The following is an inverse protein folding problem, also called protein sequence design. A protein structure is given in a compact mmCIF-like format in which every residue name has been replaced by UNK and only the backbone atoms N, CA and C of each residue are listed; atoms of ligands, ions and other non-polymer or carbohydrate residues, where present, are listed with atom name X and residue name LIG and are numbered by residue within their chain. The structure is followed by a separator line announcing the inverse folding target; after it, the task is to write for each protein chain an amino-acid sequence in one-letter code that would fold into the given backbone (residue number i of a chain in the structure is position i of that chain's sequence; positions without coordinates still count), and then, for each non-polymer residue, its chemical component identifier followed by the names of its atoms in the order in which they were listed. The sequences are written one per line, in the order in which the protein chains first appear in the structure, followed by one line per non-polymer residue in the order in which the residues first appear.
data_IF_677226539042
#
_entry.id   IF_677226539042
#
_cell.length_a   1.000
_cell.length_b   1.000
_cell.length_c   1.000
_cell.angle_alpha   90.00
_cell.angle_beta   90.00
_cell.angle_gamma   90.00
#
_symmetry.space_group_name_H-M   'P 1'
#
loop_
_entity.id
_entity.type
_entity.pdbx_description
1 polymer ?
#
# COMPACT_ATOMS: atom_id res chain seq x y z
N UNK A 1 25.72 3.32 13.05
CA UNK A 1 24.29 3.28 13.71
C UNK A 1 24.40 3.38 14.85
N UNK A 2 23.66 4.97 15.05
CA UNK A 2 23.49 6.00 16.42
C UNK A 2 22.40 4.98 17.10
N UNK A 3 22.66 4.54 18.39
CA UNK A 3 21.74 4.15 19.73
C UNK A 3 20.69 5.33 19.69
N UNK A 4 19.31 4.70 19.12
CA UNK A 4 18.39 4.98 19.19
C UNK A 4 18.19 5.46 20.73
N UNK A 5 18.25 6.52 21.60
CA UNK A 5 18.26 6.63 23.33
C UNK A 5 16.63 6.12 23.36
N UNK A 6 15.86 4.72 23.96
CA UNK A 6 14.67 4.33 24.47
C UNK A 6 13.76 5.37 24.94
N UNK A 7 13.97 6.69 25.26
CA UNK A 7 13.16 7.69 26.04
C UNK A 7 12.20 8.18 25.31
N UNK A 8 11.81 8.02 23.86
CA UNK A 8 10.41 9.05 23.22
C UNK A 8 10.53 8.58 22.37
N UNK A 9 9.55 7.44 21.92
CA UNK A 9 9.01 7.45 20.28
C UNK A 9 8.03 8.32 20.47
N UNK A 10 7.87 8.52 18.98
CA UNK A 10 6.80 9.53 18.31
C UNK A 10 5.68 9.06 18.59
N UNK A 11 4.87 10.17 18.88
CA UNK A 11 3.51 9.75 19.29
C UNK A 11 2.07 8.93 18.65
N UNK A 12 2.83 9.29 17.34
CA UNK A 12 2.39 7.89 16.13
C UNK A 12 2.35 6.87 16.04
N UNK A 13 3.48 7.22 16.54
CA UNK A 13 3.73 5.36 16.57
C UNK A 13 3.60 4.84 17.93
N UNK A 14 2.72 5.18 19.04
CA UNK A 14 2.47 4.35 20.38
C UNK A 14 1.70 3.75 20.15
N UNK A 15 0.56 3.98 19.27
CA UNK A 15 -0.75 3.46 18.75
C UNK A 15 -0.31 1.98 18.16
N UNK A 16 1.00 1.68 17.87
CA UNK A 16 1.14 0.65 17.33
C UNK A 16 1.49 -0.99 18.08
N UNK A 17 1.64 -1.74 17.78
CA UNK A 17 2.61 -3.17 18.72
C UNK A 17 3.56 -2.25 18.91
N UNK A 18 4.24 -2.47 20.28
CA UNK A 18 5.74 -1.67 20.61
C UNK A 18 7.02 -2.10 19.82
N UNK A 19 6.89 -3.47 19.28
CA UNK A 19 8.04 -3.96 18.75
C UNK A 19 7.66 -3.31 17.38
N UNK A 20 6.69 -3.05 16.62
CA UNK A 20 6.55 -2.39 15.11
C UNK A 20 6.90 -1.11 15.69
N UNK A 21 7.05 -0.50 16.66
CA UNK A 21 6.80 1.12 16.62
C UNK A 21 8.33 1.00 17.33
N UNK A 22 9.00 0.28 17.37
CA UNK A 22 10.68 0.78 18.12
C UNK A 22 11.50 0.07 16.75
N UNK A 23 11.10 -1.01 15.77
CA UNK A 23 11.88 -1.05 14.62
C UNK A 23 11.51 -0.30 13.61
N UNK A 24 10.48 0.42 13.59
CA UNK A 24 10.33 1.76 13.03
C UNK A 24 11.01 2.98 13.34
N UNK A 25 10.94 3.36 14.12
CA UNK A 25 11.60 4.34 14.95
C UNK A 25 13.39 4.13 14.81
N UNK A 26 13.70 3.13 15.11
CA UNK A 26 15.02 2.55 14.72
C UNK A 26 15.60 2.51 13.19
N UNK A 27 14.92 1.94 12.53
CA UNK A 27 14.99 2.25 11.33
C UNK A 27 14.97 3.05 10.48
N UNK A 28 13.96 4.01 10.44
CA UNK A 28 13.50 5.27 9.38
C UNK A 28 13.24 6.53 10.39
N UNK A 29 13.35 6.55 11.82
CA UNK A 29 13.19 7.73 12.32
C UNK A 29 11.87 7.84 12.87
N UNK A 30 11.27 9.80 12.40
CA UNK A 30 10.26 10.33 12.38
C UNK A 30 9.26 9.63 11.20
N UNK A 31 7.47 9.30 11.60
CA UNK A 31 7.22 9.04 10.72
C UNK A 31 7.45 10.50 9.64
N UNK A 32 6.89 10.38 7.86
CA UNK A 32 6.93 11.33 7.30
C UNK A 32 5.56 11.72 7.16
N UNK A 33 4.59 12.73 6.74
CA UNK A 33 3.34 13.60 7.08
C UNK A 33 2.63 12.99 6.27
N UNK A 34 3.00 12.32 5.14
CA UNK A 34 2.33 11.19 4.58
C UNK A 34 1.78 9.70 5.43
N UNK A 35 2.61 9.22 5.81
CA UNK A 35 2.74 8.42 6.75
C UNK A 35 1.83 8.45 7.91
N UNK A 36 1.60 9.28 8.82
CA UNK A 36 0.86 9.93 9.90
C UNK A 36 -0.51 10.11 9.67
N UNK A 37 -0.64 10.80 8.20
CA UNK A 37 -2.18 11.09 7.53
C UNK A 37 -3.05 9.79 7.21
N UNK A 38 -2.30 8.96 6.75
CA UNK A 38 -2.76 7.52 6.07
C UNK A 38 -2.71 6.52 7.43
N UNK A 39 -1.78 6.81 8.50
CA UNK A 39 -1.82 5.85 9.22
C UNK A 39 -3.20 6.03 10.21
N UNK A 40 -3.69 7.14 10.36
CA UNK A 40 -4.89 7.27 11.24
C UNK A 40 -5.87 7.42 10.38
N UNK A 41 -6.12 7.49 9.34
CA UNK A 41 -6.81 7.00 8.17
C UNK A 41 -7.52 5.60 7.95
N UNK A 42 -6.32 4.67 8.05
CA UNK A 42 -6.58 3.15 8.06
C UNK A 42 -7.10 2.96 9.12
N UNK A 43 -6.63 3.20 10.44
CA UNK A 43 -6.70 2.88 12.06
C UNK A 43 -8.41 3.10 11.78
N UNK A 44 -8.54 4.68 11.61
CA UNK A 44 -10.02 4.55 11.79
C UNK A 44 -11.42 3.61 10.87
N UNK A 45 -10.20 2.94 10.02
CA UNK A 45 -11.24 2.15 9.11
C UNK A 45 -12.03 2.66 8.16
N UNK A 46 -11.44 3.40 7.50
CA UNK A 46 -11.38 4.38 6.05
C UNK A 46 -11.14 3.09 4.72
N UNK A 47 -11.67 3.38 3.58
CA UNK A 47 -11.28 3.54 2.22
C UNK A 47 -10.08 4.29 2.34
N UNK A 48 -9.00 4.16 1.96
CA UNK A 48 -7.76 5.31 1.77
C UNK A 48 -7.08 5.02 0.44
N UNK A 49 -6.64 6.43 -0.50
CA UNK A 49 -5.88 6.33 -1.20
C UNK A 49 -4.94 7.19 -1.12
N UNK A 50 -3.71 6.73 -1.04
CA UNK A 50 -2.26 7.20 -0.90
C UNK A 50 -1.61 7.64 -2.12
N UNK A 51 -1.45 9.42 -2.41
CA UNK A 51 -0.85 9.66 -3.47
C UNK A 51 0.39 10.39 -3.27
N UNK A 52 1.41 10.20 -3.80
CA UNK A 52 2.43 11.01 -3.20
C UNK A 52 4.04 10.55 -3.69
N UNK A 53 5.08 11.17 -4.47
CA UNK A 53 6.35 10.93 -5.13
C UNK A 53 6.72 9.63 -4.53
N UNK A 54 7.59 8.89 -5.52
CA UNK A 54 8.43 7.76 -5.10
C UNK A 54 9.32 8.88 -4.14
N UNK A 55 9.51 7.53 -3.14
CA UNK A 55 10.64 7.77 -2.26
C UNK A 55 9.99 8.88 -0.65
N UNK A 56 8.94 8.97 -0.90
CA UNK A 56 7.99 9.37 0.00
C UNK A 56 7.60 8.37 1.36
N UNK A 57 7.46 7.42 1.43
CA UNK A 57 7.20 6.44 2.31
C UNK A 57 5.69 5.63 2.36
N UNK A 58 5.27 5.74 1.09
CA UNK A 58 3.87 5.60 0.70
C UNK A 58 3.58 4.03 1.03
N UNK A 59 4.73 3.05 0.89
CA UNK A 59 4.54 1.21 0.95
C UNK A 59 4.11 1.29 2.08
N UNK A 60 4.83 2.19 2.88
CA UNK A 60 5.25 1.38 4.72
C UNK A 60 3.93 2.64 4.81
N UNK A 61 3.45 3.56 4.81
CA UNK A 61 2.38 4.48 5.15
C UNK A 61 1.40 3.17 5.43
N UNK A 62 1.33 2.56 3.57
CA UNK A 62 0.05 1.63 3.74
C UNK A 62 0.23 0.12 4.38
N UNK A 63 1.22 -0.10 4.05
CA UNK A 63 1.72 -1.79 5.33
C UNK A 63 1.69 -1.78 6.44
N UNK A 64 2.07 -0.84 7.14
CA UNK A 64 2.61 -0.66 8.68
C UNK A 64 1.20 -0.83 9.42
N UNK A 65 0.10 -0.21 9.25
CA UNK A 65 -0.81 -0.29 10.03
C UNK A 65 -2.08 -1.73 9.40
N UNK A 66 -1.54 -2.32 8.58
CA UNK A 66 -1.93 -3.43 8.22
C UNK A 66 -1.17 -5.10 8.91
N UNK A 67 -0.14 -4.44 9.36
CA UNK A 67 1.35 -5.54 9.80
C UNK A 67 0.81 -5.24 10.91
N UNK A 68 0.68 -4.38 11.74
CA UNK A 68 0.11 -3.83 13.09
C UNK A 68 -1.39 -4.87 13.51
N UNK A 69 -2.48 -4.44 12.15
CA UNK A 69 -3.35 -5.19 12.33
C UNK A 69 -3.44 -7.03 12.58
N UNK A 70 -2.60 -7.38 11.58
CA UNK A 70 -2.06 -9.03 11.84
C UNK A 70 -1.82 -9.63 12.63
N UNK A 71 -0.74 -8.83 13.48
CA UNK A 71 -0.46 -8.92 14.69
C UNK A 71 -1.18 -9.35 15.83
N UNK A 72 -2.17 -7.74 16.00
CA UNK A 72 -3.12 -7.96 17.23
C UNK A 72 -4.09 -8.86 16.84
N UNK A 73 -4.47 -9.25 15.60
CA UNK A 73 -5.61 -10.19 15.08
C UNK A 73 -5.23 -11.84 15.94
N UNK A 74 -3.40 -12.07 15.39
CA UNK A 74 -3.04 -13.11 15.45
C UNK A 74 -3.18 -13.20 17.35
N UNK A 75 -2.86 -12.29 18.06
CA UNK A 75 -2.87 -12.51 19.62
C UNK A 75 -3.84 -12.41 19.97
N UNK A 76 -5.08 -12.70 19.17
CA UNK A 76 -6.58 -12.80 19.77
C UNK A 76 -6.80 -14.29 19.81
N UNK A 77 -7.57 -14.44 21.42
CA UNK A 77 -8.01 -16.17 21.76
C UNK A 77 -8.64 -17.10 20.85
N UNK A 78 -8.62 -18.10 19.52
CA UNK A 78 -9.09 -18.28 18.85
C UNK A 78 -9.27 -17.43 17.14
N UNK A 79 -8.27 -17.23 17.20
CA UNK A 79 -7.55 -16.35 16.02
C UNK A 79 -7.67 -17.57 14.78
N UNK A 80 -8.71 -17.15 14.06
CA UNK A 80 -8.90 -17.80 12.79
C UNK A 80 -7.44 -17.85 12.23
N UNK A 81 -6.86 -18.94 11.25
CA UNK A 81 -5.90 -19.32 10.32
C UNK A 81 -6.33 -18.44 9.50
N UNK A 82 -5.54 -17.67 8.52
CA UNK A 82 -5.87 -17.08 6.98
C UNK A 82 -4.92 -15.72 7.14
N UNK A 83 -5.22 -15.76 5.61
CA UNK A 83 -4.66 -14.04 4.88
C UNK A 83 -5.47 -12.89 5.53
N UNK A 84 -4.49 -12.00 6.31
CA UNK A 84 -5.32 -11.24 6.54
C UNK A 84 -4.89 -9.55 5.77
N UNK A 85 -3.84 -9.00 5.46
CA UNK A 85 -3.48 -8.71 3.97
C UNK A 85 -3.01 -9.09 3.35
N UNK A 86 -4.40 -8.71 1.62
CA UNK A 86 -3.85 -9.13 0.45
C UNK A 86 -3.26 -8.01 0.02
N UNK A 87 -1.50 -8.01 -0.75
CA UNK A 87 -1.14 -6.59 -1.29
C UNK A 87 -1.18 -7.35 -2.88
N UNK A 88 -1.35 -6.74 -3.85
CA UNK A 88 -1.87 -6.76 -5.31
C UNK A 88 -1.06 -5.28 -5.57
N UNK A 89 0.01 -6.00 -6.61
CA UNK A 89 0.66 -5.11 -7.55
C UNK A 89 0.83 -5.82 -9.13
N UNK A 90 1.14 -4.46 -9.70
CA UNK A 90 1.20 -4.85 -11.11
C UNK A 90 1.69 -5.44 -11.95
N UNK A 91 3.02 -5.51 -11.47
CA UNK A 91 4.12 -6.34 -12.40
C UNK A 91 4.23 -7.34 -11.32
N UNK A 92 4.89 -8.85 -11.67
CA UNK A 92 5.61 -9.38 -11.30
C UNK A 92 6.88 -9.23 -10.08
N UNK A 93 7.59 -8.45 -10.84
CA UNK A 93 9.16 -7.76 -10.16
C UNK A 93 8.88 -7.37 -8.92
N UNK A 94 7.68 -6.60 -8.92
CA UNK A 94 7.38 -5.38 -7.64
C UNK A 94 6.91 -6.59 -6.85
N UNK A 95 6.07 -8.26 -6.82
CA UNK A 95 5.74 -8.51 -6.05
C UNK A 95 6.96 -9.06 -5.07
N UNK A 96 8.18 -9.94 -5.73
CA UNK A 96 9.28 -10.36 -5.37
C UNK A 96 9.88 -9.09 -4.14
N UNK A 97 9.98 -7.97 -4.44
CA UNK A 97 10.65 -6.69 -4.25
C UNK A 97 9.87 -6.34 -2.59
N UNK A 98 8.66 -6.65 -2.78
CA UNK A 98 7.53 -6.28 -1.59
C UNK A 98 8.21 -7.58 -0.54
N UNK A 99 7.92 -8.70 -1.16
CA UNK A 99 8.03 -9.89 -0.11
C UNK A 99 8.49 -9.68 0.47
N UNK A 100 10.28 -9.77 -0.62
CA UNK A 100 11.63 -9.48 0.72
C UNK A 100 11.58 -7.97 1.25
N UNK A 101 10.99 -7.14 1.18
CA UNK A 101 10.57 -6.19 2.11
C UNK A 101 10.03 -6.66 3.45
N UNK A 102 8.83 -7.15 3.03
CA UNK A 102 7.90 -7.90 4.33
C UNK A 102 8.38 -9.01 4.69
N UNK A 103 9.45 -9.72 4.54
CA UNK A 103 10.58 -11.14 5.15
C UNK A 103 11.45 -10.27 5.81
N UNK A 104 12.19 -9.28 5.26
CA UNK A 104 13.35 -8.44 6.19
C UNK A 104 12.87 -7.57 7.18
N UNK A 105 11.20 -7.34 7.40
CA UNK A 105 10.67 -6.31 8.63
C UNK A 105 10.43 -7.48 9.97
N UNK A 106 10.16 -8.56 8.79
CA UNK A 106 9.69 -9.61 9.88
C UNK A 106 10.97 -9.92 10.76
N UNK A 107 11.62 -10.35 10.22
CA UNK A 107 12.64 -11.13 10.59
C UNK A 107 13.51 -9.94 11.90
N UNK A 108 13.40 -8.67 11.11
CA UNK A 108 14.50 -7.66 11.89
C UNK A 108 12.94 -7.65 12.98
N UNK A 109 11.86 -7.54 13.15
CA UNK A 109 10.91 -7.34 14.56
C UNK A 109 10.95 -8.52 15.30
N UNK A 110 11.17 -9.73 14.68
CA UNK A 110 11.42 -10.77 15.39
C UNK A 110 12.49 -10.76 16.57
N UNK A 111 13.82 -10.32 16.06
CA UNK A 111 15.01 -10.31 16.58
C UNK A 111 15.01 -9.37 18.06
N UNK A 112 14.54 -8.12 17.40
CA UNK A 112 13.84 -7.24 18.27
C UNK A 112 13.20 -7.09 19.17
N UNK A 113 11.77 -8.21 19.08
CA UNK A 113 10.79 -9.03 20.17
C UNK A 113 11.81 -9.58 21.09
N UNK A 114 12.88 -10.50 20.54
CA UNK A 114 13.33 -11.70 21.04
C UNK A 114 14.42 -11.14 22.37
N UNK A 115 14.59 -10.08 21.92
CA UNK A 115 15.86 -9.27 22.51
C UNK A 115 15.03 -8.50 23.81
N UNK A 116 14.29 -7.91 23.32
CA UNK A 116 13.22 -7.25 25.08
C UNK A 116 12.65 -8.38 25.24
N UNK A 117 12.08 -9.67 24.89
CA UNK A 117 11.06 -10.03 25.36
C UNK A 117 9.69 -10.04 25.56
N UNK A 118 9.54 -9.43 24.56
CA UNK A 118 8.46 -8.75 24.53
C UNK A 118 7.26 -10.09 23.52
N UNK A 119 5.91 -10.07 23.57
CA UNK A 119 5.24 -11.02 23.30
C UNK A 119 4.97 -10.88 21.35
N UNK A 120 5.52 -11.59 20.89
CA UNK A 120 5.20 -11.65 19.73
C UNK A 120 5.24 -12.73 18.62
N UNK A 121 3.73 -12.50 17.88
CA UNK A 121 3.36 -13.56 17.61
C UNK A 121 3.98 -13.88 15.76
N UNK A 122 4.91 -13.56 15.65
CA UNK A 122 5.84 -13.45 14.33
C UNK A 122 5.02 -12.84 12.93
N UNK A 123 5.26 -12.38 11.82
CA UNK A 123 4.70 -12.32 10.31
C UNK A 123 4.85 -13.20 9.52
N UNK A 124 4.12 -13.94 8.37
CA UNK A 124 4.30 -14.74 7.69
C UNK A 124 3.95 -14.06 5.79
N UNK A 125 4.87 -13.91 5.45
CA UNK A 125 4.41 -13.35 3.88
C UNK A 125 4.49 -14.65 3.06
N UNK A 126 3.51 -14.32 2.20
CA UNK A 126 4.16 -15.29 0.76
C UNK A 126 3.86 -14.48 -0.36
N UNK A 127 4.29 -15.27 -1.45
CA UNK A 127 4.12 -14.50 -3.01
C UNK A 127 3.03 -15.38 -3.92
N UNK A 128 2.13 -15.37 -3.82
CA UNK A 128 1.49 -16.16 -5.19
C UNK A 128 1.49 -15.08 -7.07
N UNK A 129 2.00 -15.74 -7.49
CA UNK A 129 1.79 -15.27 -9.22
C UNK A 129 1.92 -16.75 -10.15
N UNK A 130 1.52 -16.01 -11.15
CA UNK A 130 1.55 -17.37 -12.30
C UNK A 130 3.12 -18.22 -11.98
N UNK A 131 4.22 -17.73 -11.63
CA UNK A 131 5.57 -18.10 -11.70
C UNK A 131 5.71 -19.22 -9.99
N UNK A 132 4.41 -18.88 -9.16
CA UNK A 132 4.26 -19.93 -8.15
C UNK A 132 4.65 -21.42 -8.51
N UNK A 133 5.54 -22.12 -8.23
CA UNK A 133 5.11 -23.49 -7.91
C UNK A 133 3.96 -24.17 -7.59
N UNK A 134 3.98 -25.24 -7.99
CA UNK A 134 2.55 -26.50 -7.84
C UNK A 134 2.94 -26.60 -6.04
N UNK A 135 3.98 -26.85 -5.50
CA UNK A 135 4.28 -27.15 -4.39
C UNK A 135 4.17 -26.09 -3.57
N UNK A 136 4.36 -24.68 -3.61
CA UNK A 136 4.30 -23.46 -3.21
C UNK A 136 3.35 -23.46 -2.47
N UNK A 137 2.25 -23.22 -3.80
CA UNK A 137 0.88 -23.31 -4.23
C UNK A 137 0.25 -24.06 -2.97
N UNK A 138 0.89 -25.64 -2.70
CA UNK A 138 -0.05 -26.21 -2.03
C UNK A 138 0.70 -26.26 -0.56
N UNK A 139 1.82 -25.85 -0.09
CA UNK A 139 2.38 -25.66 0.89
C UNK A 139 1.58 -23.97 1.82
N UNK A 140 1.51 -23.36 0.50
CA UNK A 140 0.49 -21.77 1.05
C UNK A 140 -1.04 -22.38 1.71
N UNK A 141 -1.68 -23.11 0.86
CA UNK A 141 -3.19 -23.63 1.43
C UNK A 141 -2.96 -24.54 2.48
N UNK A 142 -1.79 -24.84 2.78
CA UNK A 142 -1.83 -25.99 4.26
C UNK A 142 -1.55 -25.17 5.03
N UNK A 143 -0.96 -24.18 5.32
CA UNK A 143 -0.19 -23.33 5.87
C UNK A 143 -0.20 -21.47 5.32
N UNK A 144 -1.57 -20.78 5.35
CA UNK A 144 -2.19 -19.67 5.32
C UNK A 144 -1.22 -18.49 5.85
N UNK A 145 -0.59 -17.81 4.32
CA UNK A 145 0.36 -16.66 5.47
C UNK A 145 -0.42 -15.00 5.91
N UNK A 146 0.05 -14.65 6.56
CA UNK A 146 -0.90 -13.04 7.31
C UNK A 146 -0.83 -12.26 5.84
N UNK A 147 -0.02 -12.38 5.35
CA UNK A 147 0.15 -11.40 4.08
C UNK A 147 0.54 -11.76 2.66
N UNK A 148 -0.53 -11.91 1.90
CA UNK A 148 -0.74 -12.78 0.16
C UNK A 148 0.03 -11.34 -0.68
N UNK A 149 1.39 -11.24 -1.04
CA UNK A 149 1.57 -10.92 -2.06
C UNK A 149 1.34 -10.97 -3.51
N UNK A 150 0.61 -10.72 -4.38
CA UNK A 150 -0.25 -11.19 -5.62
C UNK A 150 -0.44 -10.41 -6.82
N UNK A 151 -0.64 -10.84 -7.84
CA UNK A 151 -0.76 -9.87 -9.40
C UNK A 151 -2.50 -10.00 -9.15
N UNK A 152 -3.32 -9.65 -10.03
CA UNK A 152 -4.59 -8.92 -10.13
C UNK A 152 -5.05 -10.47 -10.40
N UNK A 153 -4.64 -11.24 -11.46
CA UNK A 153 -5.18 -12.58 -12.17
C UNK A 153 -4.85 -13.47 -11.34
N UNK A 154 -3.75 -13.74 -10.25
CA UNK A 154 -3.44 -14.77 -9.63
C UNK A 154 -4.33 -14.44 -7.99
N UNK A 155 -4.80 -13.16 -7.90
CA UNK A 155 -6.25 -12.98 -6.75
C UNK A 155 -7.17 -13.69 -7.70
N UNK A 156 -7.59 -13.28 -8.71
CA UNK A 156 -8.92 -13.85 -9.04
C UNK A 156 -8.82 -15.13 -9.35
N UNK A 157 -7.99 -16.05 -9.87
CA UNK A 157 -7.82 -17.14 -9.91
C UNK A 157 -7.71 -17.95 -8.50
N UNK A 158 -7.20 -17.50 -7.05
CA UNK A 158 -7.71 -18.20 -5.71
C UNK A 158 -9.30 -18.00 -5.45
N UNK A 159 -9.36 -16.86 -5.92
CA UNK A 159 -10.87 -16.83 -5.60
C UNK A 159 -12.05 -17.55 -6.57
N UNK A 160 -11.31 -18.04 -7.59
CA UNK A 160 -12.38 -19.26 -8.05
C UNK A 160 -12.21 -20.76 -7.37
N UNK A 161 -11.02 -21.05 -6.52
CA UNK A 161 -10.93 -22.44 -5.81
C UNK A 161 -11.31 -22.18 -4.47
N UNK A 162 -12.14 -23.55 -3.94
CA UNK A 162 -12.58 -23.30 -2.15
C UNK A 162 -11.68 -23.10 -1.45
N UNK A 163 -10.41 -24.07 -1.87
CA UNK A 163 -9.11 -24.06 -0.37
C UNK A 163 -8.69 -22.28 -0.66
N UNK A 164 -8.37 -21.80 -1.91
CA UNK A 164 -8.11 -20.33 -1.74
C UNK A 164 -9.23 -19.43 -1.54
N UNK A 165 -10.71 -19.60 -1.60
CA UNK A 165 -11.47 -18.79 -1.10
C UNK A 165 -11.27 -19.09 0.59
N UNK A 166 -11.42 -20.16 1.07
CA UNK A 166 -11.23 -20.44 2.64
C UNK A 166 -9.76 -19.85 3.07
N UNK A 167 -8.66 -19.45 2.08
CA UNK A 167 -7.52 -18.92 3.09
C UNK A 167 -7.76 -17.60 2.79
N UNK A 168 -8.37 -16.97 1.75
CA UNK A 168 -9.01 -15.40 1.59
C UNK A 168 -9.97 -15.17 2.15
N UNK A 169 -10.43 -15.86 2.81
CA UNK A 169 -12.19 -15.24 3.73
C UNK A 169 -11.92 -14.64 5.14
N UNK A 170 -10.91 -14.35 6.07
CA UNK A 170 -10.04 -13.45 6.69
C UNK A 170 -9.49 -12.68 6.55
N UNK A 171 -9.02 -11.97 5.21
CA UNK A 171 -9.04 -10.78 4.81
C UNK A 171 -9.43 -10.07 5.07
N UNK A 172 -8.93 -8.62 5.93
CA UNK A 172 -9.25 -7.60 6.26
C UNK A 172 -8.92 -6.10 5.72
N UNK A 173 -7.71 -6.42 5.01
CA UNK A 173 -7.09 -5.38 4.58
C UNK A 173 -6.78 -5.93 2.87
N UNK A 174 -7.01 -4.83 1.76
CA UNK A 174 -6.19 -5.26 0.35
C UNK A 174 -5.63 -4.08 0.25
N UNK A 175 -4.04 -3.96 0.02
CA UNK A 175 -3.60 -2.98 -0.73
C UNK A 175 -3.25 -3.63 -2.16
N UNK A 176 -3.57 -2.07 -2.84
CA UNK A 176 -3.03 -2.15 -4.47
C UNK A 176 -2.18 -1.14 -4.68
N UNK A 177 -1.24 -1.75 -5.18
CA UNK A 177 -0.14 -0.88 -5.23
C UNK A 177 -0.03 -0.43 -6.37
N UNK A 178 0.55 1.04 -7.28
CA UNK A 178 0.70 1.42 -8.60
C UNK A 178 -0.78 1.51 -9.01
N UNK A 179 -1.61 1.52 -8.59
CA UNK A 179 -3.64 1.91 -8.94
C UNK A 179 -3.18 2.30 -9.95
N UNK A 180 -2.45 3.06 -9.98
CA UNK A 180 -3.01 4.28 -11.20
C UNK A 180 -2.90 3.54 -12.44
N UNK A 181 -1.61 2.53 -12.95
CA UNK A 181 -1.60 2.00 -13.70
C UNK A 181 -2.56 1.10 -14.45
N UNK A 182 -3.40 0.24 -13.12
CA UNK A 182 -4.13 -0.39 -13.30
C UNK A 182 -5.91 0.34 -13.75
N UNK A 183 -6.33 1.45 -13.00
CA UNK A 183 -7.16 2.20 -13.39
C UNK A 183 -7.56 2.73 -14.63
N UNK A 184 -6.97 2.25 -15.47
CA UNK A 184 -6.87 3.20 -17.08
C UNK A 184 -6.35 2.01 -17.85
N UNK A 185 -6.11 0.40 -17.48
CA UNK A 185 -6.37 -0.55 -18.46
C UNK A 185 -7.14 -1.76 -18.24
N UNK A 186 -7.61 -2.45 -19.04
CA UNK A 186 -8.54 -3.85 -19.21
C UNK A 186 -8.33 -4.91 -17.70
N UNK A 187 -7.20 -4.75 -17.03
CA UNK A 187 -6.89 -5.50 -16.15
C UNK A 187 -7.46 -4.92 -14.71
N UNK A 188 -7.69 -3.45 -14.76
CA UNK A 188 -8.13 -2.56 -14.11
C UNK A 188 -9.61 -3.15 -14.02
N UNK A 189 -10.27 -3.19 -14.86
CA UNK A 189 -11.49 -3.47 -14.93
C UNK A 189 -11.86 -5.02 -13.71
N UNK A 190 -10.86 -6.39 -14.64
CA UNK A 190 -10.88 -7.06 -13.88
C UNK A 190 -10.85 -6.80 -12.00
N UNK A 191 -9.88 -6.69 -12.00
CA UNK A 191 -9.12 -6.21 -10.64
C UNK A 191 -10.54 -5.80 -9.90
N UNK A 192 -11.07 -4.48 -10.34
CA UNK A 192 -12.54 -3.74 -10.19
C UNK A 192 -13.30 -5.23 -9.22
N UNK A 193 -13.63 -5.80 -10.44
CA UNK A 193 -14.59 -6.84 -9.92
C UNK A 193 -14.09 -8.13 -9.31
N UNK A 194 -12.59 -8.56 -9.52
CA UNK A 194 -12.17 -8.81 -8.27
C UNK A 194 -12.38 -8.10 -6.53
N UNK A 195 -12.12 -7.55 -6.79
CA UNK A 195 -12.11 -6.62 -5.25
C UNK A 195 -13.59 -6.87 -4.91
N UNK A 196 -14.67 -6.52 -5.33
CA UNK A 196 -16.17 -7.27 -5.08
C UNK A 196 -15.93 -8.67 -4.54
N UNK A 197 -15.21 -9.45 -5.33
CA UNK A 197 -15.54 -10.72 -5.08
C UNK A 197 -15.10 -10.82 -3.44
N UNK A 198 -13.95 -10.19 -3.62
CA UNK A 198 -13.42 -10.62 -2.04
C UNK A 198 -13.85 -9.76 -1.06
N UNK A 199 -14.44 -8.83 -1.57
CA UNK A 199 -15.21 -7.62 -0.50
C UNK A 199 -16.55 -8.73 -0.14
N UNK A 200 -17.43 -9.59 -0.95
CA UNK A 200 -18.32 -10.47 -0.89
C UNK A 200 -18.06 -12.00 0.33
N UNK A 201 -16.91 -12.28 -0.13
CA UNK A 201 -16.08 -13.45 0.21
C UNK A 201 -16.06 -13.29 1.81
N UNK A 202 -15.27 -12.17 2.67
CA UNK A 202 -14.93 -11.49 3.49
C UNK A 202 -16.04 -11.17 5.12
N UNK A 203 -16.29 -12.00 5.81
CA UNK A 203 -17.69 -11.71 6.57
C UNK A 203 -17.28 -10.11 7.30
N UNK A 204 -15.75 -9.92 7.70
CA UNK A 204 -15.63 -8.41 8.36
C UNK A 204 -15.25 -7.70 6.98
N UNK A 205 -15.99 -6.20 7.33
CA UNK A 205 -15.58 -5.48 6.15
C UNK A 205 -14.02 -5.00 5.61
N UNK A 206 -13.98 -5.50 4.24
CA UNK A 206 -12.73 -5.40 3.48
C UNK A 206 -12.06 -3.77 3.60
N UNK A 207 -11.27 -3.39 4.13
CA UNK A 207 -10.66 -1.90 4.12
C UNK A 207 -9.94 -1.79 2.82
N UNK A 208 -10.06 -1.41 1.61
CA UNK A 208 -9.00 -1.08 0.75
C UNK A 208 -8.66 0.18 0.49
N UNK A 209 -7.02 0.13 0.22
CA UNK A 209 -6.08 1.02 0.44
C UNK A 209 -5.38 0.89 -1.07
N UNK A 210 -5.37 1.99 -1.59
CA UNK A 210 -4.76 2.54 -2.58
C UNK A 210 -3.51 3.41 -2.89
N UNK A 211 -2.09 2.70 -3.42
CA UNK A 211 -1.15 3.43 -3.42
C UNK A 211 -0.99 3.70 -4.59
N UNK A 212 -0.43 5.16 -4.75
CA UNK A 212 -0.44 5.83 -6.66
C UNK A 212 0.69 6.98 -6.76
N UNK A 213 1.17 7.16 -7.55
CA UNK A 213 2.24 8.26 -7.87
C UNK A 213 0.50 9.30 -7.78
N UNK A 214 1.49 10.56 -7.71
CA UNK A 214 1.02 11.81 -8.06
C UNK A 214 0.25 12.16 -9.60
N UNK A 215 -0.97 11.27 -9.71
CA UNK A 215 -1.68 10.98 -11.00
C UNK A 215 -3.47 11.95 -10.90
N UNK A 216 -3.33 12.82 -11.54
CA UNK A 216 -4.63 13.16 -11.69
C UNK A 216 -6.13 12.74 -12.66
N UNK A 217 -7.29 12.90 -12.54
CA UNK A 217 -7.98 13.31 -11.30
C UNK A 217 -7.70 12.03 -10.26
N UNK A 218 -7.28 12.56 -8.91
CA UNK A 218 -7.42 11.34 -7.99
C UNK A 218 -8.66 11.09 -7.03
N UNK A 219 -9.72 11.72 -7.61
CA UNK A 219 -10.84 11.37 -7.62
C UNK A 219 -11.69 9.95 -8.12
N UNK A 220 -11.07 10.05 -9.54
CA UNK A 220 -11.55 8.87 -10.34
C UNK A 220 -10.78 7.54 -9.52
N UNK A 221 -9.49 7.80 -9.34
CA UNK A 221 -8.69 6.59 -9.06
C UNK A 221 -9.61 6.10 -7.68
N UNK A 222 -10.01 6.95 -6.36
CA UNK A 222 -10.33 7.03 -5.68
C UNK A 222 -11.92 5.99 -5.94
N UNK A 223 -12.56 6.58 -6.88
CA UNK A 223 -13.62 5.60 -7.04
C UNK A 223 -13.40 4.12 -7.73
N UNK A 224 -12.47 4.32 -8.75
CA UNK A 224 -11.58 2.80 -8.88
C UNK A 224 -11.71 1.71 -7.85
N UNK A 225 -11.13 2.46 -7.04
CA UNK A 225 -10.34 1.65 -5.52
C UNK A 225 -11.69 1.46 -5.11
N UNK A 226 -12.37 2.14 -4.52
CA UNK A 226 -13.53 1.71 -3.38
C UNK A 226 -14.43 1.01 -4.20
N UNK A 227 -15.16 0.94 -5.22
CA UNK A 227 -16.02 0.39 -5.98
C UNK A 227 -17.39 1.44 -5.67
N UNK A 228 -18.50 0.05 -5.36
CA UNK A 228 -19.84 0.55 -5.03
C UNK A 228 -20.83 0.44 -4.03
N UNK A 229 -21.64 0.76 -3.70
CA UNK A 229 -22.49 -0.08 -1.88
C UNK A 229 -23.80 0.10 -2.80
N UNK A 230 -24.73 -1.01 -2.49
CA UNK A 230 -26.06 -0.35 -2.61
C UNK A 230 -26.98 0.73 -1.86
N UNK A 231 -27.69 1.35 -2.07
CA UNK A 231 -28.32 2.17 -1.21
C UNK A 231 -28.77 1.48 0.44
N UNK A 232 -28.44 2.07 1.42
CA UNK A 232 -28.46 1.65 2.54
C UNK A 232 -30.10 2.31 2.81
N UNK A 233 -31.32 1.87 2.94
CA UNK A 233 -32.39 2.38 3.35
C UNK A 233 -32.48 3.15 4.56
N UNK A 234 -32.25 4.42 4.47
CA UNK A 234 -32.35 4.68 5.14
C UNK A 234 -33.02 4.67 6.60
N UNK A 235 -32.45 3.96 7.44
CA UNK A 235 -33.02 4.11 8.99
C UNK A 235 -32.08 5.37 9.50
N UNK A 236 -32.72 6.20 10.02
CA UNK A 236 -32.46 7.44 10.41
C UNK A 236 -31.67 7.10 11.46
N UNK A 237 -30.58 6.94 11.63
CA UNK A 237 -28.94 6.94 12.74
C UNK A 237 -29.72 8.58 13.23
N UNK A 238 -29.43 8.23 14.63
CA UNK A 238 -29.98 8.98 15.61
C UNK A 238 -29.05 9.91 16.26
N UNK A 239 -27.34 9.00 15.41
CA UNK A 239 -26.52 9.98 15.57
C UNK A 239 -25.45 10.45 14.70
N UNK A 240 -26.18 11.05 13.85
CA UNK A 240 -25.78 11.28 12.46
C UNK A 240 -25.03 12.58 12.35
N UNK A 241 -24.61 13.27 13.62
CA UNK A 241 -24.21 14.77 13.56
C UNK A 241 -22.51 15.06 13.10
N UNK A 242 -22.08 13.58 12.97
CA UNK A 242 -20.37 14.13 12.74
C UNK A 242 -19.72 13.64 11.18
N UNK A 243 -20.50 13.26 10.35
CA UNK A 243 -20.12 12.46 9.03
C UNK A 243 -20.24 13.62 7.95
N UNK A 244 -21.06 14.57 7.83
CA UNK A 244 -20.94 15.84 7.03
C UNK A 244 -20.13 16.68 6.61
N UNK A 245 -19.10 16.89 7.62
CA UNK A 245 -17.58 17.70 7.08
C UNK A 245 -16.95 17.19 6.24
N UNK A 246 -16.37 15.55 6.29
CA UNK A 246 -15.53 15.41 5.23
C UNK A 246 -15.67 14.83 4.25
N UNK A 247 -17.20 15.06 3.33
CA UNK A 247 -17.09 15.29 1.95
C UNK A 247 -16.92 16.39 1.05
N UNK A 248 -16.64 17.94 1.98
CA UNK A 248 -16.89 19.17 1.39
C UNK A 248 -15.16 19.15 1.05
N UNK A 249 -14.01 18.62 1.33
CA UNK A 249 -12.70 18.16 0.59
C UNK A 249 -12.90 17.73 -1.00
N UNK A 250 -14.10 17.02 -1.46
CA UNK A 250 -13.90 16.12 -2.82
C UNK A 250 -14.56 17.28 -3.65
N UNK A 251 -15.02 18.98 -3.70
CA UNK A 251 -15.67 19.17 -4.08
C UNK A 251 -14.32 20.10 -5.15
N UNK A 252 -13.30 20.40 -5.15
CA UNK A 252 -12.76 21.33 -5.96
C UNK A 252 -12.61 21.01 -7.20
N UNK A 253 -12.40 19.65 -7.25
CA UNK A 253 -11.88 18.86 -8.76
C UNK A 253 -13.34 18.69 -9.40
N UNK A 254 -14.56 18.60 -9.04
CA UNK A 254 -15.92 18.24 -9.26
C UNK A 254 -16.20 19.06 -10.67
N UNK A 255 -15.44 20.09 -11.35
CA UNK A 255 -15.93 20.79 -12.72
C UNK A 255 -15.54 19.55 -13.76
N UNK A 256 -15.19 18.06 -13.80
CA UNK A 256 -14.90 17.68 -14.96
C UNK A 256 -15.68 16.05 -15.36
N UNK A 257 -16.58 16.13 -14.38
CA UNK A 257 -16.89 14.50 -14.35
C UNK A 257 -19.18 14.49 -13.94
N UNK A 258 -19.33 14.83 -15.17
CA UNK A 258 -21.08 14.57 -14.65
C UNK A 258 -21.10 13.47 -14.00
N UNK A 259 -21.79 13.89 -13.04
CA UNK A 259 -22.19 12.77 -11.93
C UNK A 259 -23.05 11.54 -12.46
N UNK A 260 -22.19 10.97 -12.57
CA UNK A 260 -22.28 9.11 -13.35
C UNK A 260 -23.45 8.91 -12.17
N UNK A 261 -24.52 9.31 -12.37
CA UNK A 261 -25.52 8.17 -11.78
C UNK A 261 -25.94 6.84 -11.75
N UNK A 262 -25.16 6.23 -11.25
CA UNK A 262 -25.73 4.46 -10.96
C UNK A 262 -27.14 4.60 -11.71
N UNK A 263 -27.60 3.62 -12.65
CA UNK A 263 -29.06 3.43 -12.91
C UNK A 263 -29.70 2.49 -11.80
N UNK A 264 -29.36 2.21 -10.85
CA UNK A 264 -29.44 1.18 -9.76
C UNK A 264 -29.72 1.91 -8.59
N UNK A 265 -29.21 2.96 -8.46
CA UNK A 265 -28.99 3.95 -7.31
C UNK A 265 -27.64 3.70 -6.03
N UNK A 266 -27.11 2.55 -7.24
CA UNK A 266 -25.90 2.53 -6.41
C UNK A 266 -25.12 3.68 -6.22
N UNK A 267 -23.98 3.97 -4.79
CA UNK A 267 -23.22 5.07 -4.48
C UNK A 267 -21.75 4.53 -4.34
N UNK A 268 -20.68 5.32 -4.91
CA UNK A 268 -19.50 4.98 -4.43
C UNK A 268 -19.16 4.91 -3.17
N UNK A 269 -18.30 4.06 -2.90
CA UNK A 269 -18.06 3.86 -1.26
C UNK A 269 -16.92 5.34 -0.78
N UNK A 270 -17.10 5.61 0.62
CA UNK A 270 -15.94 7.41 0.41
C UNK A 270 -15.34 6.62 0.82
N UNK A 271 -13.92 7.53 0.35
CA UNK A 271 -12.61 7.10 0.20
C UNK A 271 -11.64 8.39 1.16
N UNK A 272 -11.03 8.37 1.55
CA UNK A 272 -10.04 9.58 2.14
C UNK A 272 -8.80 9.38 1.36
N UNK A 273 -8.76 10.86 0.91
CA UNK A 273 -7.13 10.91 -0.07
C UNK A 273 -6.31 11.86 0.71
N UNK A 274 -5.08 10.58 0.50
CA UNK A 274 -4.06 10.95 1.40
C UNK A 274 -3.04 11.90 0.38
N UNK A 275 -3.13 12.98 0.57
CA UNK A 275 -2.30 13.60 -0.81
C UNK A 275 -0.74 14.15 -0.21
N UNK A 276 0.44 13.59 -1.03
CA UNK A 276 1.71 14.50 -0.44
C UNK A 276 1.70 15.85 -1.25
N UNK A 277 1.68 16.83 0.18
CA UNK A 277 2.18 18.28 -0.23
C UNK A 277 3.39 18.61 -0.33
N UNK A 278 4.52 17.48 -0.37
CA UNK A 278 5.89 18.17 -0.88
C UNK A 278 6.42 18.54 -1.91
N UNK A 279 6.81 19.44 -2.46
CA UNK A 279 6.86 20.42 -3.37
C UNK A 279 8.47 19.31 -3.25
N UNK A 280 8.73 19.11 -4.55
CA UNK A 280 10.25 18.39 -5.09
C UNK A 280 10.83 20.02 -5.63
N UNK A 281 12.06 20.76 -4.62
CA UNK A 281 12.79 21.42 -5.48
C UNK A 281 13.72 20.49 -6.14
N UNK A 282 13.78 20.99 -7.97
CA UNK A 282 14.16 20.50 -8.47
C UNK A 282 15.64 21.53 -9.10
N UNK A 283 17.10 21.33 -8.87
CA UNK A 283 17.72 22.08 -9.22
C UNK A 283 18.33 21.60 -10.57
N UNK A 284 17.74 21.50 -11.72
CA UNK A 284 18.48 21.42 -12.95
C UNK A 284 19.58 22.18 -12.77
N UNK A 285 21.34 21.69 -13.10
CA UNK A 285 21.60 22.31 -13.85
C UNK A 285 22.41 21.71 -14.99
N UNK A 286 22.30 22.09 -16.05
CA UNK A 286 22.47 21.91 -17.56
C UNK A 286 24.52 22.45 -17.78
N UNK A 287 25.07 21.31 -17.85
CA UNK A 287 26.41 21.43 -17.68
C UNK A 287 26.93 21.06 -19.47
N UNK A 288 27.86 21.53 -20.04
CA UNK A 288 28.44 20.83 -21.31
C UNK A 288 29.65 21.05 -21.02
N UNK A 289 29.96 19.31 -21.36
CA UNK A 289 31.50 18.90 -21.07
C UNK A 289 32.85 20.33 -21.71
N UNK A 290 33.70 20.27 -21.60
CA UNK A 290 34.45 20.97 -22.19
C UNK A 290 35.46 20.12 -23.64
N UNK A 291 34.80 20.77 -24.51
CA UNK A 291 35.01 20.16 -25.69
C UNK A 291 36.08 20.78 -26.26
N UNK A 292 37.14 19.66 -26.66
CA UNK A 292 38.16 20.26 -27.71
C UNK A 292 37.73 20.33 -29.04
N UNK A 293 38.37 22.44 -29.24
CA UNK A 293 37.90 22.74 -30.43
C UNK A 293 38.70 22.22 -31.65
N UNK A 294 37.11 21.52 -32.32
CA UNK A 294 37.47 20.79 -33.56
C UNK A 294 37.31 19.14 -33.76
N UNK A 295 36.50 19.00 -32.80
CA UNK A 295 36.15 17.21 -33.61
C UNK A 295 34.76 17.15 -33.23
N UNK A 296 34.74 16.74 -34.79
CA UNK A 296 33.44 16.70 -35.16
C UNK A 296 33.00 14.83 -35.35
N UNK A 297 33.55 13.99 -34.76
CA UNK A 297 33.38 12.87 -34.51
C UNK A 297 32.85 12.12 -33.10
N UNK A 298 31.47 11.92 -33.34
CA UNK A 298 30.48 10.78 -32.22
C UNK A 298 31.47 10.15 -31.01
N UNK A 299 32.53 9.65 -31.54
CA UNK A 299 33.32 9.10 -30.54
C UNK A 299 33.87 9.63 -29.73
N UNK A 300 34.35 10.70 -29.78
CA UNK A 300 34.90 12.08 -29.09
C UNK A 300 34.38 12.60 -27.92
N UNK A 301 32.67 11.97 -28.18
CA UNK A 301 32.06 13.23 -27.29
C UNK A 301 32.08 12.73 -26.03
N UNK A 302 31.36 10.99 -26.24
CA UNK A 302 31.36 10.52 -24.91
C UNK A 302 32.73 10.08 -23.69
N UNK A 303 33.53 10.52 -23.87
CA UNK A 303 35.17 10.67 -23.03
C UNK A 303 34.60 11.97 -22.03
N UNK A 304 34.57 13.00 -22.34
CA UNK A 304 34.34 14.11 -21.67
C UNK A 304 32.73 14.33 -20.60
N UNK A 305 31.99 13.33 -21.48
CA UNK A 305 30.86 13.10 -20.92
C UNK A 305 31.11 12.49 -19.37
N UNK A 306 31.26 11.26 -19.93
CA UNK A 306 31.78 10.58 -18.63
C UNK A 306 32.80 10.45 -17.67
N UNK A 307 33.85 11.65 -18.05
CA UNK A 307 35.02 12.40 -17.05
C UNK A 307 34.27 13.18 -16.21
N UNK A 308 33.06 13.70 -17.21
CA UNK A 308 32.33 15.24 -16.05
C UNK A 308 31.04 14.20 -15.03
N UNK A 309 30.88 13.92 -15.82
CA UNK A 309 29.77 12.58 -14.55
C UNK A 309 30.36 11.99 -13.57
N UNK A 310 31.82 11.29 -13.64
CA UNK A 310 31.95 10.84 -12.54
C UNK A 310 32.79 11.71 -11.89
N UNK A 311 33.12 12.82 -12.07
CA UNK A 311 33.61 14.03 -11.31
C UNK A 311 32.33 14.71 -10.41
N UNK A 312 31.15 14.46 -10.55
CA UNK A 312 30.32 15.31 -10.15
C UNK A 312 29.20 14.07 -8.98
N UNK A 313 30.00 12.76 -9.45
CA UNK A 313 29.71 11.61 -8.63
C UNK A 313 30.57 11.62 -7.19
N UNK A 314 31.69 12.31 -7.54
CA UNK A 314 32.90 11.99 -6.37
C UNK A 314 32.80 13.01 -5.06
N UNK A 315 31.61 14.16 -5.58
CA UNK A 315 31.48 15.51 -4.96
C UNK A 315 30.05 15.74 -4.72
#
# INVERSE_FOLDING_TARGET
MTAFDSKTLPPELEAFHPALARWFAGAFGEPTPVQREAWEAIRTGHHVLIAAPTGSGKTLAALLPCLDHCVRAKSRPGAEPGVKVVYVTPLKALNNDIHHHIVGFAEAIDRLAAESGEPWPGLRAAVRTGDTTAAQRAAMLRRPPDVLVTTPESLYILLLSEKGRRMLRTAEHVIVDEIHDLAADRRGAHLSLTLERLAELCPARLRRIGVSATQKPLARVARFLAGWEEPREMLPDPDARGEAADVAGMAEDAEADEAFEHPYGYRPRPVRIVESRMERRIELTVTMPDQPAGSRKIELVWKPIVERLLKLMEG
#
